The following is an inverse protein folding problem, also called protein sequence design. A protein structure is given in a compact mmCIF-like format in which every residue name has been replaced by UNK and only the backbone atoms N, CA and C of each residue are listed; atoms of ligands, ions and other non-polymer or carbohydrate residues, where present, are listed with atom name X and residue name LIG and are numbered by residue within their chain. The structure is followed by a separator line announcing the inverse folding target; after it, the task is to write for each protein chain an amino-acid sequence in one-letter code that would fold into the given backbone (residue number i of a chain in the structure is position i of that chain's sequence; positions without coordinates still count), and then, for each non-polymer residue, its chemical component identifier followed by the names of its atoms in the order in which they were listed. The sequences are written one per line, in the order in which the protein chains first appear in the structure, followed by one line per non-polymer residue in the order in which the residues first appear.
data_IF_347282217699
#
_entry.id   IF_347282217699
#
_cell.length_a   1.000
_cell.length_b   1.000
_cell.length_c   1.000
_cell.angle_alpha   90.00
_cell.angle_beta   90.00
_cell.angle_gamma   90.00
#
_symmetry.space_group_name_H-M   'P 1'
#
loop_
_entity.id
_entity.type
_entity.pdbx_description
1 polymer ?
#
# COMPACT_ATOMS: atom_id res chain seq x y z
N UNK A 1 -19.10 -18.65 46.94
CA UNK A 1 -18.02 -19.14 46.21
C UNK A 1 -17.86 -19.56 44.84
N UNK A 2 -18.45 -20.42 44.42
CA UNK A 2 -17.95 -20.74 43.30
C UNK A 2 -18.36 -19.51 42.28
N UNK A 3 -18.77 -18.55 42.55
CA UNK A 3 -19.23 -17.47 41.42
C UNK A 3 -18.38 -16.42 41.02
N UNK A 4 -17.07 -16.49 41.99
CA UNK A 4 -15.75 -15.69 41.82
C UNK A 4 -15.25 -16.45 40.40
N UNK A 5 -15.39 -17.95 39.85
CA UNK A 5 -14.83 -18.18 39.12
C UNK A 5 -15.61 -17.54 37.50
N UNK A 6 -16.33 -17.31 37.41
CA UNK A 6 -16.95 -16.88 36.39
C UNK A 6 -17.08 -15.30 35.73
N UNK A 7 -16.60 -14.71 37.08
CA UNK A 7 -16.13 -13.40 36.73
C UNK A 7 -14.61 -13.53 36.11
N UNK A 8 -13.77 -14.04 36.63
CA UNK A 8 -12.54 -13.80 36.57
C UNK A 8 -12.87 -14.49 34.59
N UNK A 9 -13.24 -15.96 34.06
CA UNK A 9 -13.38 -16.22 32.86
C UNK A 9 -13.46 -14.83 32.16
N UNK A 10 -14.57 -14.31 32.29
CA UNK A 10 -15.24 -13.29 31.27
C UNK A 10 -14.19 -11.90 30.88
N UNK A 11 -13.42 -11.56 32.25
CA UNK A 11 -12.24 -10.73 32.16
C UNK A 11 -11.16 -11.52 31.23
N UNK A 12 -10.62 -12.40 31.29
CA UNK A 12 -9.90 -13.12 30.66
C UNK A 12 -9.99 -12.78 28.70
N UNK A 13 -11.12 -13.34 28.37
CA UNK A 13 -12.00 -13.14 26.96
C UNK A 13 -11.28 -11.78 25.99
N UNK A 14 -11.77 -10.56 27.36
CA UNK A 14 -11.18 -9.41 26.86
C UNK A 14 -10.34 -8.99 26.49
N UNK A 15 -9.10 -9.32 26.87
CA UNK A 15 -7.68 -9.90 26.64
C UNK A 15 -7.64 -10.05 25.40
N UNK A 16 -7.99 -11.15 24.75
CA UNK A 16 -7.82 -12.13 23.72
C UNK A 16 -8.63 -11.07 22.35
N UNK A 17 -9.55 -10.74 22.97
CA UNK A 17 -10.24 -9.86 21.66
C UNK A 17 -9.61 -8.60 21.56
N UNK A 18 -8.54 -7.85 22.67
CA UNK A 18 -7.77 -6.71 22.42
C UNK A 18 -6.73 -7.15 21.62
N UNK A 19 -6.02 -8.19 21.56
CA UNK A 19 -4.93 -9.11 21.01
C UNK A 19 -5.37 -8.80 19.40
N UNK A 20 -6.32 -8.95 18.99
CA UNK A 20 -6.63 -9.64 16.99
C UNK A 20 -6.70 -7.42 16.61
N UNK A 21 -6.80 -6.90 17.37
CA UNK A 21 -6.84 -5.49 16.85
C UNK A 21 -5.32 -4.94 16.17
N UNK A 22 -4.28 -5.44 17.16
CA UNK A 22 -3.30 -5.51 16.83
C UNK A 22 -2.39 -5.93 15.35
N UNK A 23 -3.28 -6.76 14.48
CA UNK A 23 -2.66 -7.18 13.21
C UNK A 23 -2.77 -6.21 12.17
N UNK A 24 -1.66 -6.34 11.55
CA UNK A 24 -1.87 -4.94 10.35
C UNK A 24 -1.75 -5.67 9.30
N UNK A 25 -2.54 -4.97 7.85
CA UNK A 25 -3.20 -5.73 7.08
C UNK A 25 -2.41 -5.73 5.93
N UNK A 26 -2.55 -6.76 5.13
CA UNK A 26 -2.17 -7.38 3.96
C UNK A 26 -2.93 -7.13 2.63
N UNK A 27 -1.96 -7.41 1.56
CA UNK A 27 -3.23 -7.25 0.23
C UNK A 27 -3.62 -6.30 -0.44
N UNK A 28 -4.96 -6.65 -0.12
CA UNK A 28 -5.70 -5.27 -0.99
C UNK A 28 -6.05 -4.10 -0.45
N UNK A 29 -5.93 -4.54 0.94
CA UNK A 29 -6.71 -3.83 2.23
C UNK A 29 -5.15 -3.07 2.62
N UNK A 30 -4.04 -3.77 2.34
CA UNK A 30 -2.88 -2.78 2.49
C UNK A 30 -2.56 -1.79 1.63
N UNK A 31 -2.71 -2.26 0.81
CA UNK A 31 -2.24 -1.58 -0.57
C UNK A 31 -2.94 -0.11 -0.99
N UNK A 32 -4.34 -0.07 -0.81
CA UNK A 32 -5.67 0.37 -1.48
C UNK A 32 -5.32 1.87 -0.87
N UNK A 33 -5.02 2.95 -1.13
CA UNK A 33 -4.88 4.39 -1.20
C UNK A 33 -4.08 4.86 -1.90
N UNK A 34 -3.48 6.36 -1.51
CA UNK A 34 -3.08 7.28 -2.02
C UNK A 34 -1.37 7.02 -1.52
N UNK A 35 -0.22 7.07 -2.62
CA UNK A 35 1.31 6.66 -2.22
C UNK A 35 1.78 7.73 -2.97
N UNK A 36 3.00 8.61 -2.38
CA UNK A 36 3.68 9.39 -2.54
C UNK A 36 5.10 8.49 -3.14
N UNK A 37 5.29 8.45 -4.20
CA UNK A 37 6.28 7.45 -4.75
C UNK A 37 7.77 8.35 -4.84
N UNK A 38 9.25 7.97 -4.89
CA UNK A 38 9.63 8.73 -4.48
C UNK A 38 10.64 7.95 -5.94
N UNK A 39 11.17 7.91 -7.28
CA UNK A 39 11.90 7.36 -7.78
C UNK A 39 13.63 7.61 -7.50
N UNK A 40 14.77 6.87 -7.43
CA UNK A 40 15.77 7.48 -7.40
C UNK A 40 16.55 7.31 -8.47
N UNK A 41 17.61 8.27 -8.95
CA UNK A 41 18.86 8.18 -9.41
C UNK A 41 18.45 8.00 -11.05
N UNK A 42 17.61 8.42 -11.39
CA UNK A 42 17.02 9.08 -12.89
C UNK A 42 17.84 9.70 -13.36
N UNK A 43 17.89 9.16 -14.96
CA UNK A 43 19.25 10.10 -15.39
C UNK A 43 18.81 11.72 -15.50
N UNK A 44 17.51 12.25 -15.61
CA UNK A 44 17.12 13.31 -14.98
C UNK A 44 16.94 13.89 -13.49
N UNK A 45 17.39 12.59 -12.18
CA UNK A 45 17.47 12.87 -10.83
C UNK A 45 16.48 12.23 -10.61
N UNK A 46 16.16 12.44 -9.27
CA UNK A 46 14.86 11.81 -8.65
C UNK A 46 13.78 12.09 -9.31
N UNK A 47 12.78 11.16 -9.42
CA UNK A 47 11.33 11.69 -9.65
C UNK A 47 10.63 11.43 -8.97
N UNK A 48 9.17 12.09 -9.06
CA UNK A 48 8.06 11.84 -7.97
C UNK A 48 6.81 11.41 -8.63
N UNK A 49 6.22 10.47 -8.21
CA UNK A 49 4.51 10.85 -8.99
C UNK A 49 4.08 9.97 -7.47
N UNK A 50 2.16 10.14 -8.30
CA UNK A 50 1.71 9.68 -6.90
C UNK A 50 0.44 8.47 -7.51
N UNK A 51 0.46 7.34 -6.77
CA UNK A 51 0.30 5.94 -7.27
C UNK A 51 -1.53 5.97 -6.36
N UNK A 52 -2.72 6.49 -7.20
CA UNK A 52 -3.78 5.78 -6.67
C UNK A 52 -4.42 4.89 -6.38
N UNK A 53 -4.32 3.55 -5.23
CA UNK A 53 -5.05 2.41 -5.47
C UNK A 53 -6.48 2.40 -5.02
N UNK A 54 -7.71 1.64 -6.11
CA UNK A 54 -8.83 1.69 -5.04
C UNK A 54 -9.00 0.03 -4.70
N UNK A 55 -9.25 -0.41 -3.70
CA UNK A 55 -9.89 -1.66 -3.65
C UNK A 55 -11.23 -2.05 -4.48
N UNK A 56 -11.18 -2.86 -5.16
CA UNK A 56 -12.70 -3.16 -6.04
C UNK A 56 -12.31 -4.83 -5.99
N UNK A 57 -13.50 -5.32 -4.88
CA UNK A 57 -13.62 -6.63 -4.71
C UNK A 57 -12.09 -6.97 -3.49
N UNK A 58 -11.32 -8.24 -4.27
CA UNK A 58 -10.62 -8.62 -3.71
C UNK A 58 -9.16 -8.37 -4.33
N UNK A 59 -9.54 -7.65 -5.25
CA UNK A 59 -8.12 -7.21 -6.08
C UNK A 59 -8.27 -5.88 -6.23
N UNK A 60 -7.20 -4.48 -7.08
CA UNK A 60 -7.02 -3.30 -6.71
C UNK A 60 -6.86 -2.80 -8.50
N UNK A 61 -7.43 -1.48 -8.69
CA UNK A 61 -7.68 -1.15 -9.49
C UNK A 61 -6.86 0.82 -9.30
N UNK A 62 -6.53 1.40 -10.42
CA UNK A 62 -6.27 2.83 -9.82
C UNK A 62 -5.27 3.77 -10.86
N UNK A 63 -5.08 4.73 -10.54
CA UNK A 63 -4.13 5.88 -11.56
C UNK A 63 -3.17 5.91 -11.34
N UNK A 64 -2.20 6.90 -12.06
CA UNK A 64 -0.66 7.59 -11.73
C UNK A 64 -1.36 8.79 -12.01
N UNK A 65 -0.60 9.77 -10.91
CA UNK A 65 -0.82 11.09 -10.82
C UNK A 65 0.67 11.58 -10.84
N UNK A 66 0.46 13.10 -10.99
CA UNK A 66 1.89 14.34 -11.09
C UNK A 66 1.56 14.68 -9.59
N UNK A 67 2.75 14.97 -9.53
CA UNK A 67 2.23 15.54 -8.03
C UNK A 67 1.59 16.47 -7.70
N UNK A 68 0.45 17.58 -8.57
CA UNK A 68 0.05 18.30 -8.31
C UNK A 68 -1.44 17.19 -8.79
N UNK A 69 -1.57 16.53 -8.45
CA UNK A 69 -2.64 15.48 -8.27
C UNK A 69 -3.55 14.98 -9.18
N UNK A 70 -2.73 15.90 -10.83
CA UNK A 70 -3.56 15.42 -11.96
C UNK A 70 -3.11 13.98 -12.60
N UNK A 71 -4.38 12.89 -13.18
CA UNK A 71 -3.80 11.71 -13.41
C UNK A 71 -3.17 12.24 -14.55
N UNK A 72 -2.03 11.30 -15.11
CA UNK A 72 -1.39 11.42 -16.45
C UNK A 72 -1.25 9.98 -16.63
N UNK A 73 -2.01 9.06 -15.89
CA UNK A 73 -1.60 7.81 -16.92
C UNK A 73 -2.85 6.80 -15.71
N UNK A 74 -3.91 5.99 -16.58
CA UNK A 74 -4.24 4.48 -15.66
C UNK A 74 -3.04 3.76 -15.71
N UNK A 75 -3.65 2.79 -14.74
CA UNK A 75 -2.86 1.20 -14.16
C UNK A 75 -3.73 0.58 -15.38
N UNK A 76 -2.77 -0.23 -16.23
CA UNK A 76 -3.16 -1.21 -17.24
C UNK A 76 -3.38 -2.64 -16.44
N UNK A 77 -2.85 -3.07 -15.51
CA UNK A 77 -2.83 -4.51 -14.73
C UNK A 77 -1.81 -4.08 -13.33
N UNK A 78 -2.60 -5.00 -12.32
CA UNK A 78 -1.97 -5.13 -11.31
C UNK A 78 -1.71 -6.39 -10.78
N UNK A 79 -0.90 -6.91 -10.18
CA UNK A 79 -0.27 -8.53 -9.43
C UNK A 79 0.10 -7.65 -8.32
N UNK A 80 -0.65 -8.80 -7.20
CA UNK A 80 -0.81 -8.76 -6.08
C UNK A 80 -0.73 -9.88 -4.89
N UNK A 81 0.23 -9.85 -4.01
CA UNK A 81 0.39 -10.64 -3.09
C UNK A 81 0.37 -10.19 -1.59
N UNK A 82 0.37 -10.92 -0.73
CA UNK A 82 -0.01 -10.29 0.84
C UNK A 82 1.00 -8.92 1.22
N UNK A 83 2.23 -9.06 0.71
CA UNK A 83 3.53 -7.59 0.95
C UNK A 83 3.67 -6.88 -0.63
N UNK A 84 3.05 -7.75 -1.81
CA UNK A 84 3.72 -6.77 -2.62
C UNK A 84 3.04 -6.46 -3.49
N UNK A 85 2.88 -5.76 -4.39
CA UNK A 85 1.93 -5.52 -5.34
C UNK A 85 2.80 -4.89 -6.55
N UNK A 86 2.65 -5.73 -7.87
CA UNK A 86 3.36 -4.92 -8.45
C UNK A 86 2.30 -4.38 -9.56
N UNK A 87 2.93 -2.63 -9.98
CA UNK A 87 1.76 -1.99 -11.12
C UNK A 87 2.51 -1.81 -12.31
N UNK A 88 1.45 -2.34 -13.54
CA UNK A 88 1.62 -1.62 -14.55
C UNK A 88 1.08 -0.68 -15.41
N UNK A 89 1.31 0.41 -15.65
CA UNK A 89 0.48 1.45 -16.52
C UNK A 89 2.05 1.72 -18.00
N UNK A 90 1.48 2.63 -18.86
CA UNK A 90 2.28 2.82 -20.03
C UNK A 90 2.37 4.56 -19.57
N UNK A 91 3.80 5.31 -19.86
CA UNK A 91 3.64 6.62 -19.54
C UNK A 91 4.07 7.34 -21.33
N UNK A 92 4.00 7.88 -21.73
CA UNK A 92 4.34 8.58 -22.90
C UNK A 92 4.48 7.23 -23.70
N UNK A 93 4.07 6.45 -24.00
CA UNK A 93 4.72 5.54 -24.75
C UNK A 93 5.11 4.41 -24.71
N UNK A 94 5.59 4.37 -23.07
CA UNK A 94 6.58 3.34 -22.45
C UNK A 94 6.20 2.29 -21.80
N UNK A 95 5.96 1.20 -22.08
CA UNK A 95 5.29 0.30 -20.76
C UNK A 95 6.20 0.32 -19.62
N UNK A 96 5.83 0.52 -18.20
CA UNK A 96 6.42 0.70 -17.16
C UNK A 96 6.26 -0.21 -15.83
N UNK A 97 6.56 -0.51 -15.37
CA UNK A 97 6.31 -1.52 -13.78
C UNK A 97 6.61 -0.70 -12.32
N UNK A 98 6.20 -0.78 -11.52
CA UNK A 98 6.83 -0.27 -10.57
C UNK A 98 6.49 -1.36 -9.43
N UNK A 99 7.40 -2.10 -8.82
CA UNK A 99 6.95 -2.96 -7.79
C UNK A 99 6.95 -2.49 -6.49
N UNK A 100 6.23 -2.73 -5.39
CA UNK A 100 5.63 -1.97 -4.19
C UNK A 100 5.81 -3.24 -3.32
N UNK A 101 7.11 -3.43 -2.28
CA UNK A 101 6.93 -4.46 -0.98
C UNK A 101 6.51 -3.65 -0.09
N UNK A 102 5.78 -3.95 0.71
CA UNK A 102 5.33 -3.70 2.10
C UNK A 102 6.68 -3.32 3.29
N UNK A 103 6.52 -2.39 3.74
CA UNK A 103 8.45 -2.41 4.45
C UNK A 103 7.50 -1.89 5.81
N UNK A 104 6.30 -1.37 6.27
CA UNK A 104 5.15 -0.83 7.55
C UNK A 104 4.77 -0.12 6.82
N UNK A 105 3.48 -0.17 8.19
CA UNK A 105 1.57 0.21 7.75
C UNK A 105 2.12 1.41 7.39
N UNK A 106 2.93 2.17 6.72
CA UNK A 106 2.76 3.48 5.93
C UNK A 106 3.59 3.62 4.95
N UNK A 107 4.46 2.86 4.48
CA UNK A 107 5.97 2.78 3.66
C UNK A 107 6.05 1.48 2.79
N UNK A 108 6.28 1.91 1.84
CA UNK A 108 6.86 0.87 0.72
C UNK A 108 8.26 1.28 0.54
N UNK A 109 8.76 0.30 -0.10
CA UNK A 109 9.96 -0.09 -1.01
C UNK A 109 9.85 -0.88 -2.03
N UNK A 110 10.76 -0.59 -3.33
CA UNK A 110 10.69 -1.41 -4.15
C UNK A 110 11.92 -0.71 -5.72
N UNK A 111 11.04 -0.76 -6.82
CA UNK A 111 11.84 -1.02 -7.98
C UNK A 111 10.81 -0.03 -8.80
N UNK A 112 11.66 0.55 -9.87
CA UNK A 112 10.93 0.81 -11.20
C UNK A 112 11.28 0.25 -12.33
N UNK A 113 11.37 -0.61 -13.27
CA UNK A 113 11.50 -1.04 -14.11
C UNK A 113 12.88 -1.65 -13.91
N UNK A 114 12.86 -1.98 -12.65
CA UNK A 114 14.54 -2.97 -12.09
C UNK A 114 15.43 -2.41 -11.90
N UNK A 115 15.27 -1.30 -12.22
CA UNK A 115 16.48 -0.32 -12.76
C UNK A 115 16.73 1.00 -11.62
N UNK A 116 15.39 1.24 -11.01
CA UNK A 116 15.78 2.16 -10.37
C UNK A 116 14.88 2.07 -8.66
N UNK A 117 15.64 2.41 -7.92
CA UNK A 117 14.90 2.33 -6.48
C UNK A 117 14.18 2.97 -6.01
N UNK A 118 12.63 2.86 -5.49
CA UNK A 118 11.65 3.84 -5.18
C UNK A 118 11.49 3.20 -3.99
N UNK A 119 11.06 4.19 -3.33
CA UNK A 119 10.84 4.50 -1.93
C UNK A 119 8.85 5.36 -1.98
N UNK A 120 8.44 4.48 -1.01
CA UNK A 120 6.51 5.26 -0.84
C UNK A 120 6.79 5.51 0.33
N UNK A 121 5.52 6.49 0.74
CA UNK A 121 4.79 7.00 1.60
C UNK A 121 3.72 6.81 1.61
N UNK A 122 2.56 6.32 2.61
CA UNK A 122 0.82 6.68 2.66
C UNK A 122 0.61 7.91 2.54
N UNK A 123 0.27 8.22 1.83
CA UNK A 123 -0.36 9.82 1.67
C UNK A 123 -2.08 9.40 3.25
N UNK A 124 -1.71 10.53 3.95
CA UNK A 124 -2.87 10.01 5.19
C UNK A 124 -4.10 11.48 4.83
N UNK A 125 -5.00 10.87 5.09
CA UNK A 125 -6.32 11.24 4.76
C UNK A 125 -5.95 12.58 5.64
N UNK A 126 -6.13 14.12 5.29
CA UNK A 126 -6.49 15.21 6.21
C UNK A 126 -7.65 15.71 6.36
N UNK A 127 -7.58 16.35 7.40
CA UNK A 127 -8.94 16.91 7.92
C UNK A 127 -9.37 18.25 8.26
#
# INVERSE_FOLDING_TARGET
MKKFKIIFTGSFFLLLSFAIHAQSKTGASYFEGKWNILVKGTPNGDSKMIIVLEKKDSTLTGVIQDTTGKEISKIDRIELTETRTTVYFNAQGYDVNVVMNKKDDDHVTGSLLRMFDVEGDRVKATK
#
